data_IF_212923575561
#
_entry.id   IF_212923575561
#
_cell.length_a   1.000
_cell.length_b   1.000
_cell.length_c   1.000
_cell.angle_alpha   90.00
_cell.angle_beta   90.00
_cell.angle_gamma   90.00
#
_symmetry.space_group_name_H-M   'P 1'
#
loop_
_entity.id
_entity.type
_entity.pdbx_description
1 polymer ?
2 non-polymer ?
3 non-polymer ?
4 water ?
#
# COMPACT_ATOMS: atom_id res chain seq x y z
N UNK A 2 11.86 9.12 6.59
CA UNK A 2 10.96 8.97 5.43
C UNK A 2 11.54 9.76 4.29
N UNK A 3 11.24 9.37 3.05
CA UNK A 3 11.80 9.97 1.86
C UNK A 3 10.67 10.31 0.90
N UNK A 4 11.02 11.07 -0.14
CA UNK A 4 10.08 11.56 -1.14
C UNK A 4 10.40 11.03 -2.54
N UNK A 5 9.35 10.87 -3.37
CA UNK A 5 9.55 10.40 -4.72
C UNK A 5 8.46 10.95 -5.62
N UNK A 6 8.68 10.79 -6.94
CA UNK A 6 7.72 11.21 -7.94
C UNK A 6 7.85 10.26 -9.13
N UNK A 7 6.72 9.79 -9.69
CA UNK A 7 6.76 8.94 -10.86
C UNK A 7 6.18 9.69 -12.04
N UNK A 8 7.02 9.95 -13.05
CA UNK A 8 6.59 10.63 -14.28
C UNK A 8 5.63 11.79 -13.97
N UNK A 9 6.09 12.66 -13.09
CA UNK A 9 5.37 13.90 -12.77
C UNK A 9 3.98 13.63 -12.13
N UNK A 10 3.90 12.54 -11.37
CA UNK A 10 2.84 12.36 -10.37
C UNK A 10 3.44 12.09 -8.99
N UNK A 11 2.87 12.75 -7.99
CA UNK A 11 3.26 12.50 -6.59
C UNK A 11 2.47 11.38 -5.92
N UNK A 12 1.69 10.62 -6.71
CA UNK A 12 0.88 9.56 -6.12
C UNK A 12 1.65 8.25 -6.04
N UNK A 13 2.60 8.23 -5.08
CA UNK A 13 3.58 7.13 -5.02
C UNK A 13 2.88 5.79 -4.88
N UNK A 14 1.79 5.73 -4.07
CA UNK A 14 1.08 4.48 -3.85
C UNK A 14 0.34 3.96 -5.05
N UNK A 15 0.14 4.79 -6.08
CA UNK A 15 -0.48 4.28 -7.29
C UNK A 15 0.51 3.49 -8.10
N UNK A 16 1.81 3.81 -7.99
CA UNK A 16 2.85 3.26 -8.88
C UNK A 16 3.84 2.34 -8.19
N UNK A 17 3.63 2.04 -6.89
CA UNK A 17 4.51 1.16 -6.16
C UNK A 17 3.77 0.40 -5.08
N UNK A 18 4.31 -0.78 -4.69
CA UNK A 18 3.81 -1.59 -3.58
C UNK A 18 5.03 -1.88 -2.71
N UNK A 19 4.96 -1.60 -1.42
CA UNK A 19 6.07 -1.85 -0.51
C UNK A 19 5.59 -2.73 0.65
N UNK A 20 6.27 -3.84 0.88
CA UNK A 20 5.95 -4.75 1.99
C UNK A 20 7.22 -5.00 2.78
N UNK A 21 7.08 -5.79 3.86
CA UNK A 21 8.28 -6.11 4.64
C UNK A 21 9.19 -7.13 3.98
N UNK A 22 8.80 -7.69 2.84
CA UNK A 22 9.69 -8.65 2.20
C UNK A 22 9.97 -8.35 0.72
N UNK A 23 9.32 -7.34 0.11
CA UNK A 23 9.63 -7.03 -1.29
C UNK A 23 9.08 -5.66 -1.62
N UNK A 24 9.48 -5.14 -2.77
CA UNK A 24 8.99 -3.87 -3.28
C UNK A 24 8.71 -3.99 -4.75
N UNK A 25 7.53 -3.54 -5.24
CA UNK A 25 7.24 -3.49 -6.67
C UNK A 25 7.23 -2.05 -7.09
N UNK A 26 7.86 -1.74 -8.22
CA UNK A 26 7.73 -0.38 -8.75
C UNK A 26 7.42 -0.45 -10.23
N UNK A 27 6.73 0.59 -10.69
CA UNK A 27 6.32 0.66 -12.09
C UNK A 27 7.53 0.80 -12.99
N UNK A 28 7.46 0.09 -14.13
CA UNK A 28 8.46 0.32 -15.17
C UNK A 28 8.40 1.76 -15.63
N UNK A 29 9.53 2.40 -15.73
CA UNK A 29 9.48 3.72 -16.35
C UNK A 29 10.76 4.47 -16.08
N UNK A 30 10.65 5.79 -16.13
CA UNK A 30 11.79 6.66 -15.85
C UNK A 30 12.31 6.45 -14.42
N UNK A 31 13.60 6.06 -14.31
CA UNK A 31 14.24 5.69 -13.03
C UNK A 31 14.32 6.87 -12.06
N UNK A 32 14.41 8.07 -12.60
CA UNK A 32 14.91 9.21 -11.85
C UNK A 32 13.89 9.65 -10.82
N UNK A 33 14.33 9.75 -9.58
CA UNK A 33 13.50 10.16 -8.44
C UNK A 33 12.30 9.22 -8.22
N UNK A 34 12.29 8.00 -8.82
CA UNK A 34 11.34 6.92 -8.44
C UNK A 34 12.06 5.60 -8.15
N UNK A 35 12.34 4.68 -9.10
CA UNK A 35 13.12 3.48 -8.74
C UNK A 35 14.39 3.84 -7.95
N UNK A 36 15.13 4.88 -8.38
CA UNK A 36 16.38 5.24 -7.69
C UNK A 36 16.18 5.51 -6.21
N UNK A 37 15.04 6.12 -5.85
CA UNK A 37 14.78 6.41 -4.45
C UNK A 37 14.61 5.11 -3.66
N UNK A 38 13.78 4.20 -4.17
CA UNK A 38 13.62 2.90 -3.49
C UNK A 38 14.96 2.16 -3.39
N UNK A 39 15.73 2.12 -4.51
CA UNK A 39 16.99 1.37 -4.52
C UNK A 39 17.99 1.94 -3.51
N UNK A 40 18.03 3.27 -3.37
CA UNK A 40 18.97 3.88 -2.43
C UNK A 40 18.64 3.48 -1.00
N UNK A 41 17.35 3.31 -0.69
CA UNK A 41 16.99 2.91 0.65
C UNK A 41 17.02 1.39 0.85
N UNK A 42 16.67 0.59 -0.16
CA UNK A 42 16.45 -0.85 0.01
C UNK A 42 17.55 -1.74 -0.57
N UNK A 43 18.59 -1.18 -1.19
CA UNK A 43 19.55 -2.04 -1.89
C UNK A 43 20.06 -3.17 -1.00
N UNK A 44 19.95 -4.38 -1.52
CA UNK A 44 20.29 -5.61 -0.83
C UNK A 44 19.14 -6.06 0.07
N UNK A 45 18.51 -5.15 0.82
CA UNK A 45 17.78 -5.53 2.02
C UNK A 45 16.58 -6.42 1.66
N UNK A 46 15.75 -5.93 0.76
CA UNK A 46 14.67 -6.72 0.16
C UNK A 46 14.74 -6.51 -1.36
N UNK A 47 14.21 -7.43 -2.14
CA UNK A 47 14.24 -7.25 -3.58
C UNK A 47 13.25 -6.21 -4.08
N UNK A 48 13.63 -5.53 -5.15
CA UNK A 48 12.76 -4.63 -5.89
C UNK A 48 12.48 -5.28 -7.24
N UNK A 49 11.21 -5.36 -7.61
CA UNK A 49 10.81 -5.87 -8.93
C UNK A 49 10.24 -4.72 -9.72
N UNK A 50 10.83 -4.41 -10.88
CA UNK A 50 10.31 -3.40 -11.79
C UNK A 50 9.36 -4.09 -12.75
N UNK A 51 8.10 -3.67 -12.74
CA UNK A 51 7.08 -4.52 -13.39
C UNK A 51 6.03 -3.65 -14.05
N UNK A 52 5.30 -4.25 -14.98
CA UNK A 52 3.97 -3.83 -15.38
C UNK A 52 2.97 -4.78 -14.73
N UNK A 53 1.69 -4.37 -14.71
CA UNK A 53 0.59 -5.23 -14.27
C UNK A 53 -0.53 -5.02 -15.27
N UNK A 54 -0.93 -6.11 -15.95
CA UNK A 54 -1.90 -6.05 -17.04
C UNK A 54 -1.45 -5.12 -18.14
N UNK A 55 -0.13 -5.07 -18.33
CA UNK A 55 0.53 -4.23 -19.30
C UNK A 55 0.62 -2.75 -18.97
N UNK A 56 0.13 -2.36 -17.79
CA UNK A 56 0.11 -0.96 -17.37
C UNK A 56 1.18 -0.69 -16.34
N UNK A 57 1.40 0.62 -16.09
CA UNK A 57 2.31 1.09 -15.06
C UNK A 57 1.60 1.32 -13.72
N UNK A 58 0.31 0.95 -13.61
CA UNK A 58 -0.48 1.34 -12.41
C UNK A 58 -0.34 0.27 -11.36
N UNK A 59 0.88 0.04 -10.92
CA UNK A 59 1.06 -1.28 -10.30
C UNK A 59 0.70 -1.29 -8.81
N UNK A 60 0.80 -0.17 -8.09
CA UNK A 60 0.30 -0.10 -6.74
C UNK A 60 -1.22 -0.14 -6.66
N UNK A 61 -1.88 0.62 -7.52
CA UNK A 61 -3.35 0.61 -7.46
C UNK A 61 -3.96 -0.69 -7.94
N UNK A 62 -3.24 -1.46 -8.75
CA UNK A 62 -3.79 -2.73 -9.21
C UNK A 62 -3.45 -3.93 -8.33
N UNK A 63 -2.67 -3.77 -7.29
CA UNK A 63 -2.26 -4.92 -6.47
C UNK A 63 -2.46 -4.65 -4.99
N UNK A 64 -2.43 -5.70 -4.19
CA UNK A 64 -2.44 -5.59 -2.76
C UNK A 64 -1.57 -6.71 -2.24
N UNK A 65 -0.65 -6.40 -1.34
CA UNK A 65 0.25 -7.42 -0.82
C UNK A 65 0.80 -7.12 0.57
N UNK A 66 1.31 -8.17 1.17
CA UNK A 66 2.04 -8.04 2.43
C UNK A 66 3.25 -8.94 2.36
N UNK A 67 3.84 -9.23 3.53
CA UNK A 67 5.08 -10.00 3.56
C UNK A 67 4.87 -11.41 3.05
N UNK A 68 3.64 -11.95 3.12
CA UNK A 68 3.29 -13.33 2.82
C UNK A 68 2.69 -13.60 1.45
N UNK A 69 2.00 -12.61 0.86
CA UNK A 69 1.24 -12.88 -0.35
C UNK A 69 1.04 -11.61 -1.15
N UNK A 70 0.64 -11.79 -2.39
CA UNK A 70 0.45 -10.72 -3.36
C UNK A 70 -0.75 -11.04 -4.21
N UNK A 71 -1.74 -10.17 -4.19
CA UNK A 71 -2.92 -10.28 -5.03
C UNK A 71 -2.79 -9.39 -6.24
N UNK A 72 -3.12 -9.93 -7.40
CA UNK A 72 -2.98 -9.21 -8.69
C UNK A 72 -4.28 -9.44 -9.46
N UNK A 73 -4.57 -8.60 -10.43
CA UNK A 73 -5.84 -8.78 -11.17
C UNK A 73 -5.79 -9.98 -12.13
N UNK A 74 -7.01 -10.40 -12.55
CA UNK A 74 -7.10 -11.52 -13.48
C UNK A 74 -6.43 -11.24 -14.81
N UNK A 75 -6.30 -9.98 -15.21
CA UNK A 75 -5.66 -9.58 -16.45
C UNK A 75 -4.13 -9.53 -16.34
N UNK A 76 -3.56 -9.83 -15.17
CA UNK A 76 -2.09 -9.97 -15.10
C UNK A 76 -1.64 -11.06 -16.06
N UNK A 77 -0.59 -10.77 -16.82
CA UNK A 77 -0.18 -11.73 -17.86
C UNK A 77 0.72 -12.82 -17.29
N UNK A 78 0.84 -13.92 -18.08
CA UNK A 78 1.78 -14.96 -17.69
C UNK A 78 3.22 -14.42 -17.61
N UNK A 79 3.64 -13.58 -18.59
CA UNK A 79 4.96 -12.90 -18.53
C UNK A 79 5.12 -12.24 -17.15
N UNK A 80 4.11 -11.40 -16.77
CA UNK A 80 4.27 -10.63 -15.55
C UNK A 80 4.35 -11.53 -14.35
N UNK A 81 3.50 -12.59 -14.28
CA UNK A 81 3.55 -13.50 -13.15
C UNK A 81 4.91 -14.19 -13.04
N UNK A 82 5.47 -14.63 -14.17
CA UNK A 82 6.75 -15.31 -14.13
C UNK A 82 7.85 -14.38 -13.65
N UNK A 83 7.80 -13.11 -14.09
CA UNK A 83 8.78 -12.15 -13.65
C UNK A 83 8.65 -11.81 -12.18
N UNK A 84 7.40 -11.61 -11.68
CA UNK A 84 7.21 -11.41 -10.27
C UNK A 84 7.77 -12.58 -9.47
N UNK A 85 7.43 -13.82 -9.87
CA UNK A 85 7.90 -14.99 -9.14
C UNK A 85 9.43 -15.07 -9.16
N UNK A 86 10.05 -14.70 -10.27
CA UNK A 86 11.50 -14.77 -10.32
C UNK A 86 12.17 -13.76 -9.41
N UNK A 87 11.54 -12.59 -9.24
CA UNK A 87 12.13 -11.52 -8.43
C UNK A 87 11.87 -11.63 -6.94
N UNK A 88 10.70 -12.17 -6.56
CA UNK A 88 10.23 -12.13 -5.19
C UNK A 88 10.73 -13.37 -4.45
N UNK A 89 10.77 -13.30 -3.12
CA UNK A 89 11.11 -14.51 -2.35
C UNK A 89 10.24 -15.72 -2.75
N UNK A 90 10.85 -16.93 -2.65
CA UNK A 90 10.10 -18.10 -3.10
C UNK A 90 8.86 -18.42 -2.28
N UNK A 91 8.75 -17.92 -1.06
CA UNK A 91 7.58 -18.26 -0.28
C UNK A 91 6.42 -17.26 -0.41
N UNK A 92 6.49 -16.28 -1.31
CA UNK A 92 5.34 -15.41 -1.50
C UNK A 92 4.29 -16.13 -2.31
N UNK A 93 3.06 -16.20 -1.77
CA UNK A 93 1.93 -16.65 -2.57
C UNK A 93 1.49 -15.51 -3.48
N UNK A 94 1.51 -15.71 -4.81
CA UNK A 94 1.05 -14.72 -5.79
C UNK A 94 -0.17 -15.29 -6.48
N UNK A 95 -1.32 -14.58 -6.39
CA UNK A 95 -2.61 -15.08 -6.84
C UNK A 95 -3.42 -14.05 -7.65
N UNK A 96 -3.83 -14.42 -8.86
CA UNK A 96 -4.87 -13.64 -9.55
C UNK A 96 -6.18 -13.71 -8.79
N UNK A 97 -6.89 -12.59 -8.71
CA UNK A 97 -8.19 -12.56 -8.01
C UNK A 97 -9.16 -11.71 -8.80
N UNK A 98 -10.42 -12.22 -8.96
CA UNK A 98 -11.50 -11.47 -9.56
C UNK A 98 -12.08 -10.50 -8.54
N UNK A 99 -12.19 -9.25 -8.93
CA UNK A 99 -12.69 -8.26 -8.00
C UNK A 99 -13.15 -7.11 -8.88
N UNK A 100 -14.46 -6.85 -8.91
CA UNK A 100 -15.02 -5.94 -9.89
C UNK A 100 -15.48 -4.60 -9.36
N UNK A 101 -15.34 -4.29 -8.06
CA UNK A 101 -15.89 -3.05 -7.53
C UNK A 101 -15.03 -1.87 -7.91
N UNK A 102 -13.71 -2.04 -7.88
CA UNK A 102 -12.80 -0.97 -8.23
C UNK A 102 -11.48 -1.68 -8.45
N UNK A 103 -10.41 -0.90 -8.58
CA UNK A 103 -9.09 -1.53 -8.62
C UNK A 103 -8.75 -2.17 -7.28
N UNK A 104 -8.00 -3.30 -7.32
CA UNK A 104 -7.69 -4.07 -6.11
C UNK A 104 -7.11 -3.22 -5.03
N UNK A 105 -6.11 -2.39 -5.38
CA UNK A 105 -5.50 -1.63 -4.36
C UNK A 105 -6.37 -0.56 -3.75
N UNK A 106 -7.51 -0.25 -4.37
CA UNK A 106 -8.41 0.71 -3.77
C UNK A 106 -9.35 0.06 -2.76
N UNK A 107 -9.48 -1.27 -2.80
CA UNK A 107 -10.51 -1.91 -1.97
C UNK A 107 -9.93 -2.70 -0.82
N UNK A 108 -8.61 -2.73 -0.66
CA UNK A 108 -7.92 -3.47 0.40
C UNK A 108 -6.85 -2.56 0.99
N UNK A 109 -6.71 -2.54 2.32
CA UNK A 109 -5.46 -2.05 2.92
C UNK A 109 -5.03 -3.06 3.97
N UNK A 110 -3.75 -3.45 3.96
CA UNK A 110 -3.32 -4.58 4.78
C UNK A 110 -1.96 -4.33 5.38
N UNK A 111 -1.69 -5.04 6.48
CA UNK A 111 -0.30 -5.29 6.93
C UNK A 111 -0.13 -6.81 7.02
N UNK A 112 0.79 -7.30 7.85
CA UNK A 112 1.04 -8.74 7.91
C UNK A 112 0.05 -9.48 8.80
N UNK A 113 -0.88 -8.78 9.47
CA UNK A 113 -1.82 -9.40 10.39
C UNK A 113 -3.26 -9.19 10.03
N UNK A 114 -3.59 -8.04 9.43
CA UNK A 114 -4.98 -7.65 9.31
C UNK A 114 -5.18 -6.97 7.97
N UNK A 115 -6.38 -7.10 7.40
CA UNK A 115 -6.77 -6.31 6.22
C UNK A 115 -8.11 -5.68 6.48
N UNK A 116 -8.28 -4.42 6.03
CA UNK A 116 -9.59 -3.75 5.99
C UNK A 116 -10.02 -3.79 4.53
N UNK A 117 -11.30 -4.06 4.28
CA UNK A 117 -11.78 -4.16 2.88
C UNK A 117 -13.03 -3.34 2.69
N UNK A 118 -13.26 -2.95 1.44
CA UNK A 118 -14.55 -2.39 1.00
C UNK A 118 -15.71 -3.24 1.52
N UNK A 119 -16.73 -2.63 2.14
CA UNK A 119 -17.78 -3.45 2.81
C UNK A 119 -18.64 -4.25 1.84
N UNK A 120 -18.60 -3.99 0.53
CA UNK A 120 -19.40 -4.76 -0.39
C UNK A 120 -18.65 -5.78 -1.21
N UNK A 121 -17.38 -6.11 -0.88
CA UNK A 121 -16.73 -7.19 -1.61
C UNK A 121 -17.52 -8.50 -1.45
N UNK A 122 -17.47 -9.32 -2.48
CA UNK A 122 -18.12 -10.63 -2.36
C UNK A 122 -17.49 -11.49 -1.27
N UNK A 123 -18.29 -12.41 -0.70
CA UNK A 123 -17.75 -13.31 0.31
C UNK A 123 -16.58 -14.13 -0.20
N UNK A 124 -16.67 -14.66 -1.43
CA UNK A 124 -15.57 -15.45 -1.95
C UNK A 124 -14.30 -14.61 -2.05
N UNK A 125 -14.44 -13.35 -2.41
CA UNK A 125 -13.27 -12.46 -2.52
C UNK A 125 -12.60 -12.27 -1.17
N UNK A 126 -13.43 -12.07 -0.12
CA UNK A 126 -12.91 -11.93 1.22
C UNK A 126 -12.18 -13.19 1.68
N UNK A 127 -12.71 -14.37 1.33
CA UNK A 127 -12.03 -15.63 1.67
C UNK A 127 -10.65 -15.75 1.04
N UNK A 128 -10.54 -15.40 -0.23
CA UNK A 128 -9.26 -15.48 -0.95
C UNK A 128 -8.27 -14.48 -0.38
N UNK A 129 -8.73 -13.27 -0.05
CA UNK A 129 -7.85 -12.27 0.58
C UNK A 129 -7.29 -12.82 1.89
N UNK A 130 -8.18 -13.31 2.78
CA UNK A 130 -7.70 -13.84 4.04
C UNK A 130 -6.70 -14.98 3.86
N UNK A 131 -6.99 -15.88 2.90
CA UNK A 131 -6.11 -17.05 2.66
C UNK A 131 -4.75 -16.64 2.09
N UNK A 132 -4.75 -15.90 0.98
CA UNK A 132 -3.49 -15.55 0.29
C UNK A 132 -2.61 -14.65 1.18
N UNK A 133 -3.21 -13.62 1.78
CA UNK A 133 -2.45 -12.69 2.60
C UNK A 133 -2.23 -13.20 4.01
N UNK A 134 -2.94 -14.27 4.43
CA UNK A 134 -2.78 -14.76 5.78
C UNK A 134 -3.13 -13.77 6.88
N UNK A 135 -4.28 -13.11 6.73
CA UNK A 135 -4.68 -12.01 7.61
C UNK A 135 -6.10 -12.22 8.05
N UNK A 136 -6.40 -11.60 9.21
CA UNK A 136 -7.78 -11.42 9.66
C UNK A 136 -8.41 -10.28 8.87
N UNK A 137 -9.63 -10.42 8.37
CA UNK A 137 -10.23 -9.42 7.49
C UNK A 137 -11.43 -8.75 8.15
N UNK A 138 -11.53 -7.41 7.99
CA UNK A 138 -12.70 -6.66 8.45
C UNK A 138 -13.24 -5.76 7.35
N UNK A 139 -14.55 -5.80 7.14
CA UNK A 139 -15.23 -4.82 6.30
C UNK A 139 -15.30 -3.50 7.04
N UNK A 140 -14.85 -2.41 6.42
CA UNK A 140 -14.75 -1.13 7.11
C UNK A 140 -14.87 0.02 6.13
N UNK A 141 -15.19 1.19 6.65
CA UNK A 141 -15.08 2.42 5.89
C UNK A 141 -14.11 3.34 6.60
N UNK A 142 -13.55 4.30 5.86
CA UNK A 142 -12.68 5.29 6.48
C UNK A 142 -13.23 6.66 6.13
N UNK A 143 -13.59 7.42 7.15
CA UNK A 143 -14.19 8.74 6.97
C UNK A 143 -15.33 8.68 5.94
N UNK A 144 -16.13 7.60 6.03
CA UNK A 144 -17.32 7.28 5.23
C UNK A 144 -17.01 6.86 3.81
N UNK A 145 -15.76 6.61 3.51
CA UNK A 145 -15.36 6.12 2.19
C UNK A 145 -15.26 4.60 2.18
N UNK A 146 -15.78 3.99 1.13
CA UNK A 146 -15.61 2.55 0.96
C UNK A 146 -14.32 2.11 0.29
N UNK A 147 -13.62 3.03 -0.42
CA UNK A 147 -12.36 2.69 -1.10
C UNK A 147 -11.24 2.82 -0.08
N UNK A 148 -11.22 1.86 0.85
CA UNK A 148 -10.35 2.03 2.02
C UNK A 148 -8.87 2.07 1.63
N UNK A 149 -8.47 1.40 0.54
CA UNK A 149 -7.06 1.41 0.17
C UNK A 149 -6.58 2.77 -0.28
N UNK A 150 -7.48 3.61 -0.79
CA UNK A 150 -7.10 4.96 -1.18
C UNK A 150 -6.89 5.88 -0.02
N UNK A 151 -7.47 5.60 1.14
CA UNK A 151 -7.58 6.57 2.22
C UNK A 151 -6.83 6.21 3.47
N UNK A 152 -6.01 5.15 3.45
CA UNK A 152 -5.20 4.71 4.59
C UNK A 152 -3.86 4.22 4.05
N UNK A 153 -2.79 4.40 4.86
CA UNK A 153 -1.56 3.65 4.73
C UNK A 153 -1.26 2.96 6.05
N UNK A 154 -0.82 1.71 5.97
CA UNK A 154 -0.76 0.84 7.15
C UNK A 154 0.48 -0.04 7.13
N UNK A 155 1.15 -0.11 8.27
CA UNK A 155 2.22 -1.12 8.46
C UNK A 155 1.88 -1.93 9.71
N UNK A 156 2.84 -2.76 10.15
CA UNK A 156 2.62 -3.42 11.45
C UNK A 156 2.84 -2.52 12.62
N UNK A 157 3.37 -1.31 12.39
CA UNK A 157 3.77 -0.41 13.48
C UNK A 157 2.77 0.71 13.72
N UNK A 158 1.98 1.06 12.70
CA UNK A 158 1.15 2.27 12.80
C UNK A 158 0.34 2.41 11.53
N UNK A 159 -0.55 3.40 11.55
CA UNK A 159 -1.34 3.72 10.35
C UNK A 159 -1.65 5.20 10.29
N UNK A 160 -1.87 5.66 9.08
CA UNK A 160 -2.20 7.06 8.79
C UNK A 160 -3.50 7.03 7.99
N UNK A 161 -4.51 7.80 8.44
CA UNK A 161 -5.84 7.76 7.81
C UNK A 161 -6.22 9.17 7.31
N UNK A 162 -7.28 9.20 6.50
CA UNK A 162 -7.88 10.44 6.00
C UNK A 162 -7.99 11.50 7.08
N UNK A 163 -7.59 12.75 6.82
CA UNK A 163 -7.57 13.77 7.89
C UNK A 163 -8.92 14.05 8.51
N UNK A 164 -10.04 13.73 7.86
CA UNK A 164 -11.34 13.99 8.44
C UNK A 164 -11.88 12.81 9.24
N UNK A 165 -11.10 11.72 9.38
CA UNK A 165 -11.59 10.60 10.21
C UNK A 165 -11.80 11.08 11.64
N UNK A 166 -12.98 10.75 12.22
CA UNK A 166 -13.25 11.23 13.57
C UNK A 166 -12.36 10.55 14.60
N UNK A 167 -12.18 11.19 15.75
CA UNK A 167 -11.29 10.58 16.74
C UNK A 167 -11.90 9.26 17.23
N UNK A 168 -13.23 9.19 17.34
CA UNK A 168 -13.86 7.92 17.72
C UNK A 168 -13.56 6.83 16.70
N UNK A 169 -13.60 7.17 15.39
CA UNK A 169 -13.30 6.15 14.40
C UNK A 169 -11.82 5.79 14.42
N UNK A 170 -10.92 6.76 14.65
CA UNK A 170 -9.50 6.46 14.82
C UNK A 170 -9.25 5.49 15.95
N UNK A 171 -9.92 5.72 17.09
CA UNK A 171 -9.75 4.81 18.22
C UNK A 171 -10.26 3.41 17.90
N UNK A 172 -11.42 3.33 17.21
CA UNK A 172 -11.96 2.03 16.86
C UNK A 172 -11.02 1.29 15.93
N UNK A 173 -10.57 1.98 14.87
CA UNK A 173 -9.67 1.31 13.93
C UNK A 173 -8.35 0.94 14.59
N UNK A 174 -7.79 1.80 15.44
CA UNK A 174 -6.53 1.48 16.15
C UNK A 174 -6.67 0.22 16.99
N UNK A 175 -7.79 0.13 17.72
CA UNK A 175 -8.02 -1.01 18.61
C UNK A 175 -8.20 -2.30 17.82
N UNK A 176 -8.90 -2.22 16.71
CA UNK A 176 -9.08 -3.36 15.84
C UNK A 176 -7.75 -3.88 15.28
N UNK A 177 -6.91 -2.94 14.84
CA UNK A 177 -5.64 -3.28 14.21
C UNK A 177 -4.54 -3.56 15.22
N UNK A 178 -4.70 -3.13 16.48
CA UNK A 178 -3.59 -3.24 17.44
C UNK A 178 -2.39 -2.37 17.13
N UNK A 179 -2.59 -1.25 16.43
CA UNK A 179 -1.48 -0.32 16.14
C UNK A 179 -1.96 1.10 16.36
N UNK A 180 -1.04 2.01 16.72
CA UNK A 180 -1.40 3.43 16.81
C UNK A 180 -1.80 3.98 15.43
N UNK A 181 -2.76 4.88 15.42
CA UNK A 181 -3.23 5.52 14.19
C UNK A 181 -3.34 7.01 14.43
N UNK A 182 -3.16 7.76 13.37
CA UNK A 182 -3.51 9.17 13.44
C UNK A 182 -4.13 9.54 12.11
N UNK A 183 -4.80 10.68 12.13
CA UNK A 183 -5.38 11.26 10.92
C UNK A 183 -4.43 12.36 10.45
N UNK A 184 -4.15 12.40 9.14
CA UNK A 184 -3.19 13.38 8.66
C UNK A 184 -3.23 13.38 7.14
N UNK A 185 -2.32 14.15 6.53
CA UNK A 185 -2.35 14.31 5.08
C UNK A 185 -0.99 14.02 4.50
N UNK A 186 -0.96 13.89 3.17
CA UNK A 186 0.30 13.77 2.43
C UNK A 186 0.23 14.75 1.25
N UNK A 187 1.36 14.97 0.58
CA UNK A 187 1.34 15.78 -0.63
C UNK A 187 0.67 17.16 -0.43
N UNK A 188 0.96 17.80 0.71
CA UNK A 188 0.55 19.19 0.97
C UNK A 188 -0.98 19.27 1.01
N UNK A 189 -1.52 18.43 1.86
CA UNK A 189 -2.93 18.50 2.21
C UNK A 189 -3.83 17.54 1.46
N UNK A 190 -3.29 16.57 0.73
CA UNK A 190 -4.13 15.58 0.09
C UNK A 190 -4.66 14.58 1.12
N UNK A 191 -5.94 14.22 0.97
CA UNK A 191 -6.49 13.21 1.85
C UNK A 191 -6.41 11.80 1.25
N UNK A 192 -5.81 11.63 0.08
CA UNK A 192 -5.73 10.33 -0.58
C UNK A 192 -4.43 9.65 -0.10
N UNK A 193 -4.45 9.24 1.14
CA UNK A 193 -3.21 8.79 1.82
C UNK A 193 -2.63 7.58 1.11
N UNK A 194 -3.47 6.57 0.85
CA UNK A 194 -2.95 5.34 0.21
C UNK A 194 -2.47 5.61 -1.20
N UNK A 195 -3.04 6.58 -1.90
CA UNK A 195 -2.51 6.95 -3.19
C UNK A 195 -1.17 7.66 -3.14
N UNK A 196 -0.92 8.40 -2.06
CA UNK A 196 0.22 9.31 -2.03
C UNK A 196 1.46 8.76 -1.38
N UNK A 197 1.40 7.58 -0.77
CA UNK A 197 2.59 7.07 -0.10
C UNK A 197 2.52 5.55 -0.01
N UNK A 198 3.70 4.94 0.25
CA UNK A 198 3.82 3.53 0.63
C UNK A 198 4.68 3.42 1.89
N UNK A 199 4.55 2.28 2.58
CA UNK A 199 5.20 2.15 3.89
C UNK A 199 5.38 0.68 4.23
N UNK A 200 6.47 0.38 4.94
CA UNK A 200 6.59 -0.92 5.62
C UNK A 200 7.15 -0.65 7.03
N UNK A 201 7.66 -1.69 7.72
CA UNK A 201 7.98 -1.42 9.12
C UNK A 201 9.21 -0.54 9.31
N UNK A 202 10.00 -0.25 8.27
CA UNK A 202 11.18 0.60 8.45
C UNK A 202 11.36 1.73 7.44
N UNK A 203 10.50 1.85 6.43
CA UNK A 203 10.69 2.82 5.36
C UNK A 203 9.34 3.36 4.96
N UNK A 204 9.24 4.67 4.76
CA UNK A 204 8.07 5.27 4.13
C UNK A 204 8.55 6.11 2.95
N UNK A 205 7.85 6.00 1.81
CA UNK A 205 8.14 6.80 0.62
C UNK A 205 6.86 7.55 0.25
N UNK A 206 6.94 8.89 0.22
CA UNK A 206 5.75 9.70 0.01
C UNK A 206 5.98 10.65 -1.16
N UNK A 207 4.90 11.27 -1.66
CA UNK A 207 5.03 12.14 -2.83
C UNK A 207 5.89 13.37 -2.53
N UNK A 208 6.39 13.96 -3.61
CA UNK A 208 7.39 15.04 -3.51
C UNK A 208 6.82 16.29 -2.85
N UNK A 209 5.50 16.56 -2.97
CA UNK A 209 4.95 17.75 -2.33
C UNK A 209 4.68 17.58 -0.82
N UNK A 210 4.90 16.40 -0.26
CA UNK A 210 4.65 16.21 1.16
C UNK A 210 5.51 17.17 1.98
N UNK A 211 4.90 17.82 2.97
CA UNK A 211 5.60 18.89 3.70
C UNK A 211 6.36 18.34 4.91
N UNK A 212 7.19 19.21 5.53
CA UNK A 212 7.90 18.78 6.73
C UNK A 212 6.96 18.34 7.86
N UNK A 213 5.87 19.06 8.19
CA UNK A 213 5.00 18.57 9.27
C UNK A 213 4.36 17.25 8.89
N UNK A 214 4.03 17.07 7.61
CA UNK A 214 3.40 15.79 7.23
C UNK A 214 4.40 14.65 7.36
N UNK A 215 5.65 14.89 6.95
CA UNK A 215 6.68 13.85 7.10
C UNK A 215 6.95 13.54 8.56
N UNK A 216 6.92 14.57 9.42
CA UNK A 216 7.11 14.38 10.85
C UNK A 216 6.07 13.45 11.45
N UNK A 217 4.79 13.66 11.08
CA UNK A 217 3.70 12.79 11.52
C UNK A 217 3.91 11.37 11.03
N UNK A 218 4.31 11.22 9.77
CA UNK A 218 4.57 9.89 9.20
C UNK A 218 5.67 9.19 9.97
N UNK A 219 6.77 9.88 10.22
CA UNK A 219 7.86 9.23 10.90
C UNK A 219 7.51 8.85 12.33
N UNK A 220 6.66 9.64 13.01
CA UNK A 220 6.24 9.31 14.36
C UNK A 220 5.27 8.11 14.39
N UNK A 221 4.20 8.16 13.60
CA UNK A 221 3.19 7.10 13.76
C UNK A 221 3.67 5.77 13.19
N UNK A 222 4.58 5.78 12.21
CA UNK A 222 5.09 4.51 11.70
C UNK A 222 6.38 4.06 12.40
N UNK A 223 6.79 4.79 13.43
CA UNK A 223 7.93 4.39 14.27
C UNK A 223 9.19 4.24 13.42
N UNK A 224 9.41 5.25 12.56
CA UNK A 224 10.54 5.20 11.63
C UNK A 224 11.79 5.89 12.14
N UNK A 225 11.69 6.72 13.15
CA UNK A 225 12.87 7.36 13.72
C UNK A 225 13.55 6.58 14.85
#
# INVERSE_FOLDING_TARGET
MAVRAQFENSNEVGVFATLTNSYCLVALGASENFYSVFEAELQDVIPICRTTIAGTRIIGRLTAGNRKGLLVPTTTTDQELQHLRNSLPDDIRIQRIEERLSALGNVIVCNDHTALIHPDLERETEEIIADVLGVEVFRQTIADHVLVGSYMALSNQGGLVHPKTSIQDQDELSSLLGVPLVAGSVNRGSNVIGGGMVVNDWLAVTGLDTTAPELSVIESVFRLGEGAGPGAINTSMKNTIVESFYGSHHHHHH
#
